data_IF_436080407752
#
_entry.id   IF_436080407752
#
_cell.length_a   1.000
_cell.length_b   1.000
_cell.length_c   1.000
_cell.angle_alpha   90.00
_cell.angle_beta   90.00
_cell.angle_gamma   90.00
#
_symmetry.space_group_name_H-M   'P 1'
#
loop_
_entity.id
_entity.type
_entity.pdbx_description
1 polymer ?
#
# COMPACT_ATOMS: atom_id res chain seq x y z
N UNK A 1 50.36 26.66 12.62
CA UNK A 1 48.61 26.32 12.18
C UNK A 1 48.13 25.60 12.93
N UNK A 2 46.94 25.14 13.59
CA UNK A 2 46.99 24.57 14.22
C UNK A 2 45.36 24.15 13.73
N UNK A 3 45.21 23.08 13.06
CA UNK A 3 44.06 22.26 12.98
C UNK A 3 43.04 21.85 14.22
N UNK A 4 42.19 22.68 14.12
CA UNK A 4 41.05 22.68 15.52
C UNK A 4 39.83 21.63 14.18
N UNK A 5 40.50 20.48 14.40
CA UNK A 5 39.24 19.67 14.11
C UNK A 5 37.87 19.96 15.04
N UNK A 6 37.45 20.37 14.53
CA UNK A 6 35.82 20.28 15.34
C UNK A 6 34.86 18.60 15.27
N UNK A 7 35.46 17.95 16.18
CA UNK A 7 34.45 16.56 16.91
C UNK A 7 32.97 16.71 16.93
N UNK A 8 32.05 17.21 15.74
CA UNK A 8 30.51 17.02 16.18
C UNK A 8 30.11 15.52 16.79
N UNK A 9 29.99 15.82 17.76
CA UNK A 9 29.31 15.07 19.00
C UNK A 9 27.91 14.67 18.22
N UNK A 10 27.48 13.85 17.88
CA UNK A 10 25.96 13.92 17.37
C UNK A 10 25.22 13.50 19.13
N UNK A 11 24.75 13.77 19.17
CA UNK A 11 24.01 13.56 20.77
C UNK A 11 22.69 12.52 20.08
N UNK A 12 22.37 11.09 21.10
CA UNK A 12 21.53 10.29 20.81
C UNK A 12 20.60 11.28 20.46
N UNK A 13 20.00 11.14 19.29
CA UNK A 13 18.76 11.30 18.73
C UNK A 13 18.12 10.22 19.35
N UNK A 14 17.41 11.13 20.22
CA UNK A 14 16.36 10.38 20.87
C UNK A 14 15.17 9.99 19.78
N UNK A 15 15.07 8.44 19.73
CA UNK A 15 14.27 7.58 18.65
C UNK A 15 12.38 8.29 19.40
N UNK A 16 12.24 9.12 19.21
CA UNK A 16 10.77 9.76 19.03
C UNK A 16 10.03 8.78 19.10
N UNK A 17 9.38 7.67 19.87
CA UNK A 17 8.72 6.64 20.13
C UNK A 17 7.54 7.24 19.37
N UNK A 18 7.12 7.35 17.89
CA UNK A 18 5.98 7.91 17.40
C UNK A 18 4.69 6.95 17.87
N UNK A 19 3.27 7.14 18.24
CA UNK A 19 2.38 6.67 18.54
C UNK A 19 2.05 5.62 17.85
N UNK A 20 1.29 4.49 17.95
CA UNK A 20 0.88 3.21 16.63
C UNK A 20 0.08 4.09 15.84
N UNK A 21 -0.79 4.43 15.79
CA UNK A 21 -1.26 4.93 14.73
C UNK A 21 -1.09 6.92 14.18
N UNK A 22 0.00 7.20 14.60
CA UNK A 22 0.29 8.30 14.19
C UNK A 22 -0.24 8.86 12.55
N UNK A 23 0.66 7.75 11.65
CA UNK A 23 0.07 7.69 10.58
C UNK A 23 -1.40 7.85 10.05
N UNK A 24 -2.23 7.30 11.03
CA UNK A 24 -3.28 7.68 10.80
C UNK A 24 -4.11 9.29 11.21
N UNK A 25 -3.23 9.77 11.86
CA UNK A 25 -3.60 11.02 12.73
C UNK A 25 -3.46 12.02 10.81
N UNK A 26 -1.59 12.05 11.00
CA UNK A 26 -1.43 12.50 9.70
C UNK A 26 -2.34 12.23 8.43
N UNK A 27 -2.53 11.52 8.11
CA UNK A 27 -3.56 11.10 6.67
C UNK A 27 -4.83 12.12 6.99
N UNK A 28 -5.45 11.93 8.29
CA UNK A 28 -6.62 13.27 8.86
C UNK A 28 -6.18 14.19 8.36
N UNK A 29 -5.23 14.60 9.20
CA UNK A 29 -4.63 15.94 9.19
C UNK A 29 -4.72 16.30 7.42
N UNK A 30 -4.20 15.66 6.45
CA UNK A 30 -4.02 15.92 4.89
C UNK A 30 -5.44 16.14 4.24
N UNK A 31 -6.49 14.93 5.01
CA UNK A 31 -7.59 14.59 4.46
C UNK A 31 -8.45 16.59 4.55
N UNK A 32 -8.11 16.83 5.95
CA UNK A 32 -8.58 18.22 6.14
C UNK A 32 -8.19 19.27 6.30
N UNK A 33 -6.84 19.36 5.44
CA UNK A 33 -6.07 20.98 5.04
C UNK A 33 -7.07 20.71 3.34
N UNK A 34 -6.76 19.38 2.94
CA UNK A 34 -7.29 19.54 1.11
C UNK A 34 -9.09 20.15 1.49
N UNK A 35 -9.46 19.60 2.68
CA UNK A 35 -11.20 19.53 2.67
C UNK A 35 -11.47 21.33 2.71
N UNK A 36 -10.11 21.66 3.73
CA UNK A 36 -10.62 23.52 4.33
C UNK A 36 -9.81 24.49 3.25
N UNK A 37 -8.57 23.89 2.98
CA UNK A 37 -7.92 25.04 1.76
C UNK A 37 -7.88 24.38 0.43
N UNK A 38 -8.27 23.76 0.29
CA UNK A 38 -8.45 23.71 -1.30
C UNK A 38 -9.77 23.24 -2.10
N UNK A 39 -10.82 23.42 -1.23
CA UNK A 39 -11.86 22.17 -1.86
C UNK A 39 -12.48 23.27 -3.07
N UNK A 40 -11.74 24.50 -3.47
CA UNK A 40 -12.16 25.23 -4.45
C UNK A 40 -11.32 24.36 -6.21
N UNK A 41 -10.57 23.54 -5.65
CA UNK A 41 -9.98 22.93 -6.54
C UNK A 41 -9.76 21.59 -6.44
N UNK A 42 -10.97 20.88 -5.93
CA UNK A 42 -11.65 19.68 -6.19
C UNK A 42 -12.86 19.31 -6.92
N UNK A 43 -12.27 18.66 -8.29
CA UNK A 43 -13.41 17.33 -8.72
C UNK A 43 -14.55 17.32 -8.08
N UNK A 44 -15.94 16.85 -8.31
CA UNK A 44 -16.57 16.18 -7.37
C UNK A 44 -16.74 14.72 -7.42
N UNK A 45 -15.86 13.88 -7.87
CA UNK A 45 -15.25 13.06 -7.78
C UNK A 45 -14.61 13.31 -6.48
N UNK A 46 -13.90 13.94 -6.65
CA UNK A 46 -12.80 13.84 -4.75
C UNK A 46 -13.23 13.80 -4.00
N UNK A 47 -14.47 15.49 -3.92
CA UNK A 47 -15.23 15.44 -2.83
C UNK A 47 -15.93 14.39 -2.40
N UNK A 48 -16.54 13.14 -3.44
CA UNK A 48 -16.98 12.13 -3.01
C UNK A 48 -16.08 11.15 -2.40
N UNK A 49 -15.12 11.01 -3.05
CA UNK A 49 -13.88 9.87 -2.10
C UNK A 49 -13.62 10.50 -0.65
N UNK A 50 -13.31 11.66 -0.77
CA UNK A 50 -13.02 12.27 1.19
C UNK A 50 -14.82 12.25 1.97
N UNK A 51 -15.55 11.97 1.46
CA UNK A 51 -16.98 11.70 1.78
C UNK A 51 -17.18 10.11 2.26
N UNK A 52 -16.64 8.98 1.48
CA UNK A 52 -16.25 8.09 1.74
C UNK A 52 -15.42 7.50 2.76
N UNK A 53 -14.31 8.66 2.83
CA UNK A 53 -13.41 8.04 4.01
C UNK A 53 -13.85 8.28 5.09
N UNK A 54 -14.64 10.04 5.32
CA UNK A 54 -15.26 10.07 6.67
C UNK A 54 -16.16 9.44 7.38
N UNK A 55 -16.65 8.63 6.08
CA UNK A 55 -17.84 7.50 6.34
C UNK A 55 -17.16 5.83 7.33
N UNK A 56 -15.44 5.68 6.99
CA UNK A 56 -15.33 4.75 7.25
C UNK A 56 -15.04 4.56 8.80
N UNK A 57 -15.04 3.24 9.38
CA UNK A 57 -14.59 2.98 10.70
C UNK A 57 -12.62 3.06 10.47
N UNK A 58 -12.53 3.32 11.79
CA UNK A 58 -11.16 3.97 12.30
C UNK A 58 -10.53 2.78 11.74
N UNK A 59 -10.55 1.24 11.89
CA UNK A 59 -9.90 0.19 11.15
C UNK A 59 -9.91 0.08 10.05
N UNK A 60 -10.97 0.21 9.04
CA UNK A 60 -10.79 0.80 7.48
C UNK A 60 -9.88 2.06 7.35
N UNK A 61 -10.21 3.16 7.88
CA UNK A 61 -9.16 4.05 7.50
C UNK A 61 -7.70 3.72 7.97
N UNK A 62 -6.94 3.29 9.20
CA UNK A 62 -5.93 2.75 9.58
C UNK A 62 -5.62 1.97 8.38
N UNK A 63 -5.96 0.73 7.80
CA UNK A 63 -6.16 -0.05 6.78
C UNK A 63 -5.48 0.62 5.04
N UNK A 64 -6.82 1.74 4.78
CA UNK A 64 -6.65 2.65 4.33
C UNK A 64 -5.25 3.22 3.95
N UNK A 65 -4.74 4.60 4.95
CA UNK A 65 -3.93 4.62 4.88
C UNK A 65 -2.38 3.88 5.20
N UNK A 66 -2.57 2.83 5.30
CA UNK A 66 -1.10 1.65 5.45
C UNK A 66 -1.17 1.34 3.86
N UNK A 67 -2.37 1.22 3.20
CA UNK A 67 -2.27 0.55 1.60
C UNK A 67 -1.49 2.14 0.74
N UNK A 68 -2.05 3.37 0.97
CA UNK A 68 -1.98 4.46 0.11
C UNK A 68 -0.11 4.85 0.65
N UNK A 69 0.20 4.82 1.47
CA UNK A 69 1.45 4.60 1.52
C UNK A 69 2.76 3.60 0.99
N UNK A 70 2.05 2.65 0.00
CA UNK A 70 2.83 1.47 -0.41
C UNK A 70 2.51 2.29 -2.00
N UNK A 71 4.10 1.71 -2.34
CA UNK A 71 4.18 2.39 -4.10
C UNK A 71 3.39 1.19 -4.78
N UNK A 72 3.36 0.23 -5.13
CA UNK A 72 2.66 -0.40 -5.42
C UNK A 72 1.42 -0.42 -5.38
N UNK A 73 0.52 -0.21 -6.95
CA UNK A 73 -1.10 -0.13 -6.88
C UNK A 73 -1.26 -1.43 -6.95
N UNK A 74 -0.68 -2.75 -6.96
CA UNK A 74 -1.25 -3.97 -6.38
C UNK A 74 -0.43 -4.16 -4.92
N UNK A 75 -1.81 -5.02 -4.16
CA UNK A 75 -1.05 -5.24 -2.66
C UNK A 75 -1.73 -6.59 -2.35
N UNK A 76 -0.73 -7.77 -1.68
CA UNK A 76 -1.52 -9.08 -1.55
C UNK A 76 -2.42 -8.81 -0.32
N UNK A 77 -3.78 -8.91 -0.06
CA UNK A 77 -3.91 -8.96 0.96
C UNK A 77 -3.51 -9.74 1.96
N UNK A 78 -2.67 -10.70 1.77
CA UNK A 78 -2.09 -11.44 2.84
C UNK A 78 -0.86 -10.66 3.47
N UNK A 79 -0.48 -9.59 3.04
CA UNK A 79 1.10 -8.75 3.48
C UNK A 79 0.05 -7.78 4.56
N UNK A 80 -1.14 -7.53 4.32
CA UNK A 80 -1.51 -6.69 4.81
C UNK A 80 -1.97 -7.15 6.18
N UNK A 81 -1.22 -7.33 7.03
CA UNK A 81 -1.13 -7.50 8.78
C UNK A 81 -0.63 -6.30 9.76
N UNK A 82 -1.11 -6.18 10.44
CA UNK A 82 -0.72 -4.90 11.10
C UNK A 82 -0.95 -5.11 12.26
N UNK A 83 -0.69 -4.69 13.77
CA UNK A 83 -0.82 -4.71 15.00
C UNK A 83 -1.86 -4.18 15.61
N UNK A 84 -1.72 -3.06 15.18
CA UNK A 84 -2.82 -1.92 15.13
C UNK A 84 -4.45 -2.25 14.55
N UNK A 85 -4.43 -3.32 13.51
CA UNK A 85 -5.70 -3.35 12.96
C UNK A 85 -5.96 -4.99 13.65
N UNK A 86 -6.91 -5.05 14.24
CA UNK A 86 -7.59 -6.15 14.40
C UNK A 86 -8.04 -7.40 14.11
N UNK A 87 -8.75 -6.68 12.89
CA UNK A 87 -9.56 -7.45 11.84
C UNK A 87 -9.57 -7.01 10.16
N UNK A 88 -7.97 -7.22 9.82
CA UNK A 88 -7.54 -6.73 8.47
C UNK A 88 -8.60 -7.34 7.54
N UNK A 89 -9.05 -8.62 7.42
CA UNK A 89 -9.97 -8.73 6.24
C UNK A 89 -11.65 -8.22 6.09
N UNK A 90 -11.79 -7.79 7.60
CA UNK A 90 -12.79 -6.82 7.66
C UNK A 90 -12.97 -5.57 7.30
N UNK A 91 -11.90 -5.28 7.72
CA UNK A 91 -11.16 -3.63 6.79
C UNK A 91 -11.08 -3.34 5.33
N UNK A 92 -10.48 -4.46 4.66
CA UNK A 92 -10.34 -4.56 3.60
C UNK A 92 -11.81 -4.85 2.92
N UNK A 93 -12.35 -5.67 3.35
CA UNK A 93 -13.98 -6.04 2.76
C UNK A 93 -14.65 -4.63 3.07
N UNK A 94 -14.72 -3.60 3.94
CA UNK A 94 -15.69 -2.73 3.95
C UNK A 94 -14.90 -1.10 3.03
N UNK A 95 -13.40 -1.62 2.81
CA UNK A 95 -12.74 -0.78 1.88
C UNK A 95 -13.34 -1.30 0.44
N UNK A 96 -13.23 -2.22 0.30
CA UNK A 96 -14.05 -2.80 -1.23
C UNK A 96 -15.36 -2.93 -1.25
N UNK A 97 -16.12 -2.48 -0.46
CA UNK A 97 -18.06 -1.98 -0.42
C UNK A 97 -17.77 -0.62 -0.32
N UNK A 98 -16.67 0.19 0.07
CA UNK A 98 -16.84 1.69 -0.02
C UNK A 98 -16.30 1.77 -1.62
N UNK A 99 -16.25 0.76 -2.53
CA UNK A 99 -15.27 0.98 -3.50
C UNK A 99 -14.09 1.86 -3.95
N UNK A 100 -13.10 1.78 -2.26
CA UNK A 100 -12.04 2.27 -2.53
C UNK A 100 -10.99 1.39 -3.08
N UNK A 101 -11.04 0.26 -2.61
CA UNK A 101 -10.65 -1.23 -3.04
C UNK A 101 -10.84 -1.71 -4.01
N UNK A 102 -10.26 -2.46 -5.20
CA UNK A 102 -10.17 -3.28 -6.03
C UNK A 102 -9.97 -3.84 -6.44
N UNK A 103 -10.43 -5.28 -6.60
CA UNK A 103 -9.50 -6.61 -6.97
C UNK A 103 -9.20 -6.40 -9.01
N UNK A 104 -7.84 -7.05 -9.14
CA UNK A 104 -7.25 -6.55 -10.10
C UNK A 104 -8.37 -7.37 -11.56
N UNK A 105 -8.42 -7.08 -12.48
CA UNK A 105 -8.93 -7.56 -13.91
C UNK A 105 -8.10 -7.51 -14.64
N UNK A 106 -8.29 -8.25 -15.72
CA UNK A 106 -7.54 -8.88 -16.74
C UNK A 106 -6.30 -7.52 -17.40
N UNK A 107 -6.87 -6.52 -17.08
CA UNK A 107 -5.84 -5.43 -17.54
C UNK A 107 -4.47 -5.55 -16.83
N UNK A 108 -4.71 -5.70 -15.48
CA UNK A 108 -3.43 -5.71 -14.49
C UNK A 108 -2.91 -7.00 -14.61
N UNK A 109 -3.07 -7.33 -15.94
CA UNK A 109 -2.24 -9.14 -15.68
C UNK A 109 -0.80 -8.77 -15.55
N UNK A 110 -0.23 -7.92 -16.66
CA UNK A 110 1.09 -7.59 -16.25
C UNK A 110 1.51 -7.24 -15.02
N UNK A 111 0.79 -6.37 -13.79
CA UNK A 111 1.21 -6.13 -12.68
C UNK A 111 1.21 -6.95 -12.33
N UNK A 112 0.14 -7.98 -12.23
CA UNK A 112 -0.20 -9.31 -11.37
C UNK A 112 0.98 -9.97 -11.29
N UNK A 113 1.54 -10.70 -12.79
CA UNK A 113 2.68 -11.43 -13.22
C UNK A 113 3.96 -10.80 -12.44
N UNK A 114 3.96 -8.99 -12.60
CA UNK A 114 5.36 -8.68 -11.87
C UNK A 114 5.72 -9.25 -10.41
N UNK A 115 4.48 -9.29 -10.13
CA UNK A 115 4.20 -9.46 -8.15
C UNK A 115 4.52 -11.15 -8.18
N UNK A 116 4.31 -11.77 -8.75
CA UNK A 116 4.62 -13.20 -9.08
C UNK A 116 6.42 -13.70 -8.13
N UNK A 117 6.34 -14.58 -7.13
CA UNK A 117 7.71 -15.42 -7.28
C UNK A 117 7.88 -16.45 -8.82
N UNK A 118 9.52 -16.66 -8.75
CA UNK A 118 9.75 -17.31 -10.11
C UNK A 118 8.64 -18.90 -9.18
N UNK A 119 8.56 -19.82 -8.05
CA UNK A 119 8.18 -21.01 -8.10
C UNK A 119 6.69 -20.66 -8.16
N UNK A 120 6.07 -19.24 -7.67
CA UNK A 120 4.41 -19.54 -8.46
C UNK A 120 4.26 -19.10 -9.70
N UNK A 121 5.14 -18.43 -10.76
CA UNK A 121 5.15 -18.38 -11.96
C UNK A 121 5.16 -20.05 -12.56
N UNK A 122 6.40 -20.90 -12.38
CA UNK A 122 6.77 -22.10 -12.41
C UNK A 122 5.60 -22.98 -12.07
N UNK A 123 4.74 -23.16 -10.78
CA UNK A 123 3.31 -23.91 -10.67
C UNK A 123 2.22 -23.23 -11.71
N UNK A 124 2.11 -22.25 -11.87
CA UNK A 124 1.02 -21.43 -12.92
C UNK A 124 1.21 -22.18 -14.00
N UNK A 125 2.47 -21.61 -14.83
CA UNK A 125 2.63 -22.73 -15.71
C UNK A 125 2.69 -24.10 -16.16
N UNK A 126 2.97 -24.93 -14.88
CA UNK A 126 2.92 -26.20 -14.77
C UNK A 126 0.89 -26.74 -15.13
N UNK A 127 0.54 -26.00 -14.06
CA UNK A 127 -1.26 -26.27 -14.86
C UNK A 127 -1.84 -26.19 -16.06
N UNK A 128 -0.74 -25.10 -16.84
CA UNK A 128 -1.49 -25.11 -18.56
C UNK A 128 -0.34 -25.73 -18.77
N UNK A 129 0.52 -26.70 -18.69
CA UNK A 129 1.35 -27.32 -19.66
C UNK A 129 1.37 -28.16 -20.92
N UNK A 130 -0.03 -27.97 -21.22
CA UNK A 130 -0.24 -28.57 -21.97
C UNK A 130 -0.75 -28.09 -23.26
N UNK A 131 -0.93 -26.47 -23.55
CA UNK A 131 -0.76 -25.22 -23.62
C UNK A 131 0.68 -24.94 -23.98
N UNK A 132 1.23 -24.06 -22.74
CA UNK A 132 2.47 -23.33 -23.15
C UNK A 132 3.80 -24.30 -22.68
N UNK A 133 4.30 -24.46 -23.57
CA UNK A 133 5.84 -24.95 -23.63
C UNK A 133 7.19 -23.99 -22.76
N UNK A 134 7.55 -24.46 -21.86
CA UNK A 134 8.66 -23.48 -21.04
C UNK A 134 9.72 -24.17 -20.22
N UNK A 135 11.00 -23.63 -20.12
CA UNK A 135 11.43 -24.54 -19.26
C UNK A 135 12.12 -23.70 -17.45
N UNK A 136 11.68 -25.38 -16.95
CA UNK A 136 11.50 -24.71 -15.25
C UNK A 136 12.95 -23.93 -14.62
N UNK A 137 13.95 -23.74 -15.62
CA UNK A 137 15.10 -23.55 -15.17
C UNK A 137 15.08 -21.92 -15.41
N UNK A 138 14.43 -21.84 -16.52
CA UNK A 138 14.33 -20.13 -17.37
C UNK A 138 14.44 -19.10 -16.15
N UNK A 139 14.87 -17.67 -16.75
CA UNK A 139 14.88 -17.13 -15.38
C UNK A 139 13.26 -16.17 -15.54
N UNK A 140 13.10 -15.46 -14.03
CA UNK A 140 11.62 -15.14 -14.06
C UNK A 140 11.52 -14.60 -15.39
N UNK A 141 11.89 -13.71 -15.93
CA UNK A 141 11.68 -12.36 -17.32
C UNK A 141 11.52 -13.38 -18.30
N UNK A 142 12.60 -14.52 -18.83
CA UNK A 142 11.37 -15.43 -19.97
C UNK A 142 10.12 -16.47 -19.72
N UNK A 143 9.59 -16.30 -18.20
CA UNK A 143 8.29 -16.96 -17.98
C UNK A 143 7.36 -16.10 -18.15
N UNK A 144 7.53 -14.55 -18.56
CA UNK A 144 6.90 -13.86 -18.21
C UNK A 144 6.12 -13.10 -19.41
#
# INVERSE_FOLDING_TARGET
>A
MLDTVFIYSYGDVMKKELPAKYYLAHFRELIEFVTSKCMHLLEPKHSEFISKINQLDEQSQCMLARVYSRKPYLVQAQSLNYEEITSPHQAIYTLKTAGILYEPNAQHYKQLIAHLTKPMLVELLSNYSEQVSFKKSAAKGDLV
#
